data_IF_660753787303
#
_entry.id   IF_660753787303
#
_cell.length_a   1.000
_cell.length_b   1.000
_cell.length_c   1.000
_cell.angle_alpha   90.00
_cell.angle_beta   90.00
_cell.angle_gamma   90.00
#
_symmetry.space_group_name_H-M   'P 1'
#
loop_
_entity.id
_entity.type
_entity.pdbx_description
1 polymer ?
#
# COMPACT_ATOMS: atom_id res chain seq x y z
N UNK A 1 12.35 0.40 21.53
CA UNK A 1 11.88 1.15 20.30
C UNK A 1 11.63 -0.31 18.91
N UNK A 2 10.61 -0.31 18.65
CA UNK A 2 10.08 -1.32 18.06
C UNK A 2 9.88 -0.79 16.47
N UNK A 3 11.33 -1.27 15.88
CA UNK A 3 11.25 -1.03 14.06
C UNK A 3 10.11 -1.73 13.45
N UNK A 4 9.10 -0.90 12.89
CA UNK A 4 7.83 -1.06 12.08
C UNK A 4 7.78 -2.37 10.75
N UNK A 5 8.09 -3.37 10.46
CA UNK A 5 8.02 -3.82 9.08
C UNK A 5 7.23 -2.90 8.31
N UNK A 6 7.29 -3.55 7.04
CA UNK A 6 6.57 -3.00 5.87
C UNK A 6 5.23 -3.97 6.02
N UNK A 7 3.77 -3.58 6.25
CA UNK A 7 3.11 -3.86 6.21
C UNK A 7 1.89 -4.10 4.95
N UNK A 8 2.16 -4.85 3.89
CA UNK A 8 1.38 -4.99 2.35
C UNK A 8 -0.44 -5.53 2.78
N UNK A 9 -0.61 -6.16 4.03
CA UNK A 9 -1.96 -6.29 4.08
C UNK A 9 -2.55 -5.38 4.45
N UNK A 10 -1.87 -4.36 5.51
CA UNK A 10 -2.45 -3.46 6.12
C UNK A 10 -2.63 -1.81 5.06
N UNK A 11 -1.38 -2.18 4.34
CA UNK A 11 -1.35 -1.22 3.05
C UNK A 11 -3.39 -1.59 2.13
N UNK A 12 -3.11 -2.72 1.99
CA UNK A 12 -4.26 -3.55 0.83
C UNK A 12 -5.74 -2.78 1.58
N UNK A 13 -5.84 -2.81 2.93
CA UNK A 13 -6.91 -2.76 4.23
C UNK A 13 -7.16 -0.81 3.51
N UNK A 14 -6.36 -0.12 4.02
CA UNK A 14 -6.30 1.12 3.64
C UNK A 14 -6.43 1.53 2.16
N UNK A 15 -5.94 0.95 1.08
CA UNK A 15 -6.28 1.04 0.01
C UNK A 15 -7.94 0.80 -0.65
N UNK A 16 -8.53 -0.09 0.62
CA UNK A 16 -9.86 -0.58 0.43
C UNK A 16 -10.88 0.42 0.97
N UNK A 17 -10.22 1.00 2.00
CA UNK A 17 -11.56 1.76 3.19
C UNK A 17 -11.01 3.23 2.78
N UNK A 18 -9.98 3.75 2.71
CA UNK A 18 -9.65 5.23 2.85
C UNK A 18 -9.40 5.97 1.19
N UNK A 19 -9.65 7.42 1.46
CA UNK A 19 -9.09 7.88 0.31
C UNK A 19 -7.82 8.38 0.31
N UNK A 20 -6.89 7.77 1.16
CA UNK A 20 -5.58 8.09 1.61
C UNK A 20 -4.74 7.94 -0.17
N UNK A 21 -3.94 9.00 -0.40
CA UNK A 21 -3.28 8.59 -1.63
C UNK A 21 -2.34 7.78 -1.30
N UNK A 22 -1.57 7.46 -2.31
CA UNK A 22 -0.28 6.18 -2.03
C UNK A 22 0.76 6.68 -1.48
N UNK A 23 0.77 8.10 -1.45
CA UNK A 23 2.06 8.00 -0.75
C UNK A 23 1.73 8.13 0.53
N UNK A 24 0.51 8.12 1.25
CA UNK A 24 0.08 8.33 2.55
C UNK A 24 0.01 6.85 3.15
N UNK A 25 -0.61 6.32 2.23
CA UNK A 25 -0.58 4.41 2.46
C UNK A 25 0.61 4.04 2.89
N UNK A 26 1.48 4.67 2.24
CA UNK A 26 3.17 3.94 1.77
C UNK A 26 3.59 4.43 3.73
N UNK A 27 3.39 5.81 3.58
CA UNK A 27 3.81 5.92 5.02
C UNK A 27 3.24 5.76 6.14
N UNK A 28 2.11 5.07 6.07
CA UNK A 28 1.92 4.71 7.30
C UNK A 28 1.27 3.36 7.91
N UNK A 29 2.09 2.44 6.32
CA UNK A 29 2.37 1.01 6.36
C UNK A 29 3.94 0.62 6.77
N UNK A 30 4.64 1.50 6.89
CA UNK A 30 5.73 1.17 7.18
C UNK A 30 7.01 1.60 5.85
N UNK A 31 6.48 1.45 5.07
CA UNK A 31 7.36 1.89 3.99
C UNK A 31 8.18 3.20 4.10
N UNK A 32 9.36 3.19 3.38
CA UNK A 32 10.25 3.97 2.91
C UNK A 32 10.24 4.83 1.97
N UNK A 33 9.14 4.40 0.94
CA UNK A 33 9.15 5.17 -0.40
C UNK A 33 7.55 5.56 -1.27
N UNK A 34 7.04 5.61 -1.68
CA UNK A 34 5.98 4.98 -1.90
C UNK A 34 6.77 4.14 -2.83
N UNK A 35 7.46 4.61 -3.99
CA UNK A 35 8.47 3.50 -4.82
C UNK A 35 8.39 2.65 -4.02
N UNK A 36 9.11 2.35 -3.33
CA UNK A 36 8.82 0.99 -2.81
C UNK A 36 8.34 0.61 -1.96
N UNK A 37 7.05 0.69 -2.00
CA UNK A 37 5.91 0.24 -1.63
C UNK A 37 5.04 -0.43 -2.97
N UNK A 38 5.01 0.56 -4.22
CA UNK A 38 4.45 0.17 -5.22
C UNK A 38 5.20 -1.47 -5.35
N UNK A 39 6.51 -1.08 -5.78
CA UNK A 39 7.20 -2.60 -5.93
C UNK A 39 6.73 -3.62 -4.69
N UNK A 40 6.86 -3.46 -3.62
CA UNK A 40 6.38 -4.75 -3.07
C UNK A 40 5.01 -5.03 -3.50
N UNK A 41 4.11 -4.15 -3.45
CA UNK A 41 2.70 -4.47 -3.96
C UNK A 41 2.29 -5.16 -4.81
N UNK A 42 3.35 -4.43 -5.71
CA UNK A 42 2.87 -5.49 -7.01
C UNK A 42 3.69 -6.71 -6.94
N UNK A 43 4.53 -6.99 -6.81
CA UNK A 43 5.41 -8.23 -6.34
C UNK A 43 3.99 -9.16 -5.55
N UNK A 44 3.93 -8.86 -4.63
CA UNK A 44 2.51 -9.62 -3.88
C UNK A 44 1.35 -9.63 -4.63
N UNK A 45 0.56 -8.87 -5.10
CA UNK A 45 -0.88 -8.62 -5.51
C UNK A 45 -0.91 -8.90 -6.64
N UNK A 46 0.49 -8.57 -7.82
CA UNK A 46 0.15 -9.02 -9.46
C UNK A 46 -0.33 -7.58 -10.23
N UNK A 47 -0.60 -6.25 -8.96
CA UNK A 47 -1.01 -5.22 -9.84
C UNK A 47 -0.51 -4.05 -8.94
N UNK A 48 -0.65 -2.91 -9.18
CA UNK A 48 0.41 -2.21 -8.17
C UNK A 48 -1.34 -1.18 -7.57
N UNK A 49 -0.49 -0.70 -6.62
CA UNK A 49 -1.96 -0.19 -5.28
C UNK A 49 -2.89 0.84 -5.99
N UNK A 50 -2.76 1.44 -6.91
CA UNK A 50 -3.40 2.25 -7.68
C UNK A 50 -4.44 1.44 -8.68
N UNK A 51 -3.80 0.39 -9.36
CA UNK A 51 -4.59 -0.32 -10.15
C UNK A 51 -5.49 -0.88 -8.97
N UNK A 52 -5.23 -1.65 -8.11
CA UNK A 52 -5.73 -2.64 -6.99
C UNK A 52 -6.99 -1.64 -6.53
N UNK A 53 -6.87 -0.32 -6.01
CA UNK A 53 -7.84 0.71 -6.02
C UNK A 53 -9.00 0.56 -6.91
N UNK A 54 -8.83 0.53 -7.94
CA UNK A 54 -9.45 1.24 -8.93
C UNK A 54 -10.46 -0.35 -9.33
N UNK A 55 -9.75 -1.37 -9.23
CA UNK A 55 -10.55 -2.62 -9.32
C UNK A 55 -11.69 -2.85 -8.07
N UNK A 56 -10.72 -2.68 -6.69
CA UNK A 56 -11.79 -2.65 -5.79
C UNK A 56 -12.74 -1.74 -5.48
N UNK A 57 -12.80 -0.63 -5.76
CA UNK A 57 -13.57 -0.13 -6.02
C UNK A 57 -14.82 0.00 -6.96
N UNK A 58 -13.91 -0.31 -7.87
CA UNK A 58 -14.85 -0.37 -9.69
C UNK A 58 -16.30 -0.95 -9.33
#
# INVERSE_FOLDING_TARGET
MTLRAPEPLAAQHLLETTDLNISAVAEQTGFASAAHFRRVFREMMGVGPLQYRKSSRG
#
